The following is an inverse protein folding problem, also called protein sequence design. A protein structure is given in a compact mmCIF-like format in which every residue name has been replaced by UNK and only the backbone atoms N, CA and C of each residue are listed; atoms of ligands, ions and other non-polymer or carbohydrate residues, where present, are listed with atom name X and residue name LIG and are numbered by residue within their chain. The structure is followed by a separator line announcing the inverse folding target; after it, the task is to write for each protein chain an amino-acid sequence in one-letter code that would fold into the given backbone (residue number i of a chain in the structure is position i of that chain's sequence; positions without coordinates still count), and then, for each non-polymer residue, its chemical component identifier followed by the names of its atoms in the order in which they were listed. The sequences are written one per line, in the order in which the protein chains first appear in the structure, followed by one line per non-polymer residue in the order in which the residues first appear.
data_IF_467246687417
#
_entry.id   IF_467246687417
#
_cell.length_a   1.000
_cell.length_b   1.000
_cell.length_c   1.000
_cell.angle_alpha   90.00
_cell.angle_beta   90.00
_cell.angle_gamma   90.00
#
_symmetry.space_group_name_H-M   'P 1'
#
loop_
_entity.id
_entity.type
_entity.pdbx_description
1 polymer ?
#
# COMPACT_ATOMS: atom_id res chain seq x y z
N UNK A 1 -7.81 8.91 0.73
CA UNK A 1 -7.08 7.81 0.95
C UNK A 1 -8.02 6.72 0.70
N UNK A 2 -8.19 5.30 0.44
CA UNK A 2 -8.09 4.24 0.53
C UNK A 2 -7.46 3.15 1.25
N UNK A 3 -7.83 2.44 2.22
CA UNK A 3 -7.01 1.55 3.07
C UNK A 3 -7.73 0.16 2.86
N UNK A 4 -7.12 -1.10 2.45
CA UNK A 4 -7.57 -2.25 3.16
C UNK A 4 -6.54 -3.36 2.93
N UNK A 5 -6.81 -4.01 4.30
CA UNK A 5 -6.85 -5.16 4.72
C UNK A 5 -6.97 -6.16 3.99
N UNK A 6 -6.29 -7.51 3.49
CA UNK A 6 -6.55 -8.89 3.06
C UNK A 6 -7.37 -8.52 2.18
N UNK A 7 -8.87 -9.12 2.40
CA UNK A 7 -9.92 -9.13 1.59
C UNK A 7 -10.50 -7.80 1.12
N UNK A 8 -10.21 -6.51 2.28
CA UNK A 8 -10.58 -4.84 2.20
C UNK A 8 -9.59 -4.56 1.10
N UNK A 9 -8.74 -4.97 0.40
CA UNK A 9 -7.12 -4.65 -0.18
C UNK A 9 -7.78 -5.07 -1.66
N UNK A 10 -9.03 -6.55 -1.94
CA UNK A 10 -9.50 -6.62 -3.08
C UNK A 10 -10.60 -5.91 -3.76
N UNK A 11 -11.31 -5.26 -2.51
CA UNK A 11 -12.55 -4.86 -2.47
C UNK A 11 -11.75 -3.18 -3.08
N UNK A 12 -10.56 -2.52 -2.43
CA UNK A 12 -10.44 -1.48 -2.35
C UNK A 12 -9.75 -0.97 -4.22
N UNK A 13 -9.01 -2.32 -4.54
CA UNK A 13 -8.95 -2.30 -5.89
C UNK A 13 -10.13 -2.13 -6.97
N UNK A 14 -10.69 -3.18 -6.56
CA UNK A 14 -11.99 -3.05 -7.48
C UNK A 14 -12.75 -1.56 -7.18
N UNK A 15 -13.30 -0.74 -6.40
CA UNK A 15 -13.71 0.38 -6.35
C UNK A 15 -12.77 1.25 -6.64
N UNK A 16 -11.31 1.12 -7.18
CA UNK A 16 -10.63 2.01 -7.54
C UNK A 16 -10.99 2.02 -9.36
N UNK A 17 -11.04 1.41 -9.71
CA UNK A 17 -11.21 0.77 -10.92
C UNK A 17 -13.30 1.09 -11.64
N UNK A 18 -13.63 1.22 -10.77
CA UNK A 18 -15.23 1.81 -10.78
C UNK A 18 -15.05 3.31 -11.14
N UNK A 19 -14.35 4.22 -10.45
CA UNK A 19 -14.22 5.12 -10.16
C UNK A 19 -13.62 6.06 -12.12
N UNK A 20 -14.27 7.06 -12.26
CA UNK A 20 -14.51 8.11 -13.43
C UNK A 20 -12.09 8.19 -13.29
N UNK A 21 -11.78 7.98 -14.81
CA UNK A 21 -10.37 8.63 -14.79
C UNK A 21 -9.77 9.62 -13.75
N UNK A 22 -10.63 10.41 -13.96
CA UNK A 22 -10.29 12.31 -13.64
C UNK A 22 -10.85 12.29 -11.54
N UNK A 23 -11.55 11.19 -11.36
CA UNK A 23 -11.53 10.80 -9.82
C UNK A 23 -10.55 9.96 -9.04
N UNK A 24 -10.35 8.69 -9.97
CA UNK A 24 -9.19 7.38 -9.60
C UNK A 24 -7.82 8.16 -9.43
N UNK A 25 -7.32 9.24 -10.51
CA UNK A 25 -5.90 9.97 -10.51
C UNK A 25 -5.77 11.26 -9.10
N UNK A 26 -6.73 10.95 -8.08
CA UNK A 26 -7.15 11.92 -6.62
C UNK A 26 -6.83 10.85 -5.75
N UNK A 27 -6.58 9.55 -5.89
CA UNK A 27 -6.81 8.19 -4.97
C UNK A 27 -5.43 8.06 -4.83
N UNK A 28 -5.12 7.88 -3.17
CA UNK A 28 -3.96 7.24 -2.79
C UNK A 28 -4.74 5.77 -1.94
N UNK A 29 -3.74 4.80 -2.56
CA UNK A 29 -4.48 3.69 -2.03
C UNK A 29 -3.51 3.01 -1.17
N UNK A 30 -3.34 2.31 -0.17
CA UNK A 30 -2.98 1.49 0.65
C UNK A 30 -3.32 0.43 1.27
N UNK A 31 -2.57 -0.60 0.70
CA UNK A 31 -2.95 -2.11 0.56
C UNK A 31 -1.99 -3.08 1.85
N UNK A 32 -2.70 -4.02 2.63
CA UNK A 32 -1.73 -4.60 3.41
C UNK A 32 -2.06 -6.41 3.49
N UNK A 33 -1.49 -7.08 3.71
CA UNK A 33 -1.45 -8.11 3.95
C UNK A 33 -2.51 -8.51 2.67
N UNK A 34 -2.38 -8.36 1.81
CA UNK A 34 -2.71 -8.33 0.15
C UNK A 34 -2.75 -9.39 -0.38
N UNK A 35 -3.55 -10.43 -0.53
CA UNK A 35 -4.18 -11.25 -1.77
C UNK A 35 -3.59 -10.98 -2.89
N UNK A 36 -3.87 -10.21 -3.69
CA UNK A 36 -4.15 -9.34 -4.44
C UNK A 36 -3.25 -9.97 -5.48
N UNK A 37 -1.98 -10.11 -5.59
CA UNK A 37 -0.83 -10.99 -6.36
C UNK A 37 -1.44 -12.45 -6.31
N UNK A 38 -0.60 -12.96 -5.33
CA UNK A 38 -0.52 -14.21 -4.58
C UNK A 38 -2.12 -15.27 -4.20
N UNK A 39 -2.80 -14.33 -4.99
CA UNK A 39 -3.75 -15.59 -4.46
C UNK A 39 -4.62 -15.19 -5.91
N UNK A 40 -5.35 -13.84 -6.09
CA UNK A 40 -6.15 -13.29 -7.18
C UNK A 40 -5.34 -13.23 -7.86
N UNK A 41 -4.41 -12.99 -8.14
CA UNK A 41 -3.91 -12.48 -9.96
C UNK A 41 -3.39 -13.61 -9.94
N UNK A 42 -3.70 -15.15 -9.57
CA UNK A 42 -3.26 -16.40 -9.89
C UNK A 42 -4.67 -16.93 -10.36
N UNK A 43 -5.65 -16.91 -9.62
CA UNK A 43 -7.04 -17.44 -9.86
C UNK A 43 -8.03 -16.75 -10.28
N UNK A 44 -7.67 -15.18 -10.41
CA UNK A 44 -8.46 -14.60 -11.28
C UNK A 44 -7.40 -13.52 -12.48
N UNK A 45 -6.86 -14.07 -13.30
CA UNK A 45 -5.68 -13.22 -13.48
C UNK A 45 -6.32 -11.80 -14.78
N UNK A 46 -7.29 -12.17 -15.31
CA UNK A 46 -8.43 -11.38 -15.95
C UNK A 46 -8.17 -10.33 -15.16
N UNK A 47 -8.86 -10.17 -14.00
CA UNK A 47 -9.40 -9.00 -13.32
C UNK A 47 -7.97 -8.63 -12.00
N UNK A 48 -6.66 -9.24 -11.98
CA UNK A 48 -5.55 -9.11 -10.81
C UNK A 48 -4.87 -9.56 -11.01
N UNK A 49 -4.61 -9.70 -12.55
CA UNK A 49 -3.34 -10.08 -13.35
C UNK A 49 -2.19 -8.99 -13.48
N UNK A 50 -1.02 -8.73 -13.90
CA UNK A 50 0.00 -8.11 -13.47
C UNK A 50 -0.30 -6.71 -14.67
N UNK A 51 -1.29 -7.06 -15.58
CA UNK A 51 -1.45 -6.13 -16.44
C UNK A 51 -2.46 -4.64 -15.62
N UNK A 52 -3.57 -5.51 -15.09
CA UNK A 52 -4.46 -5.06 -14.67
C UNK A 52 -4.08 -3.86 -13.26
N UNK A 53 -2.91 -5.13 -12.58
CA UNK A 53 -2.67 -4.35 -11.37
C UNK A 53 -1.70 -2.99 -11.53
N UNK A 54 -0.83 -3.27 -13.00
CA UNK A 54 -0.25 -2.10 -13.40
C UNK A 54 -0.63 -0.81 -14.05
N UNK A 55 -1.95 -1.07 -14.95
CA UNK A 55 -2.79 0.16 -14.74
C UNK A 55 -3.34 0.58 -13.56
N UNK A 56 -3.88 -0.36 -12.86
CA UNK A 56 -4.47 0.33 -11.65
C UNK A 56 -3.01 1.55 -10.71
N UNK A 57 -2.21 0.85 -11.04
CA UNK A 57 -0.99 1.64 -10.09
C UNK A 57 -0.89 2.88 -11.02
N UNK A 58 -0.52 2.94 -12.70
CA UNK A 58 -0.34 4.27 -13.26
C UNK A 58 -1.59 5.57 -13.26
N UNK A 59 -2.63 4.57 -13.06
CA UNK A 59 -3.66 5.32 -12.60
C UNK A 59 -4.51 6.17 -11.34
N UNK A 60 -4.00 5.37 -10.18
CA UNK A 60 -4.09 6.06 -9.02
C UNK A 60 -3.06 7.33 -8.53
N UNK A 61 -3.12 7.86 -7.59
CA UNK A 61 -2.02 9.18 -7.68
C UNK A 61 -1.23 8.63 -6.87
N UNK A 62 -1.39 7.64 -5.97
CA UNK A 62 0.40 7.04 -5.48
C UNK A 62 -0.55 5.86 -4.64
N UNK A 63 0.25 4.55 -4.42
CA UNK A 63 -0.35 3.65 -4.00
C UNK A 63 1.20 2.96 -2.99
N UNK A 64 0.76 2.73 -2.17
CA UNK A 64 1.60 1.43 -1.11
C UNK A 64 1.06 0.10 -1.04
N UNK A 65 1.56 -0.69 -0.65
CA UNK A 65 1.64 -2.11 -0.25
C UNK A 65 2.44 -2.63 0.97
N UNK A 66 1.89 -2.95 1.61
CA UNK A 66 2.98 -3.61 3.37
C UNK A 66 2.31 -5.01 3.44
N UNK A 67 3.56 -5.77 3.79
CA UNK A 67 3.39 -7.67 4.07
C UNK A 67 4.24 -7.70 4.51
N UNK A 68 4.29 -8.86 4.89
CA UNK A 68 5.02 -9.40 6.02
C UNK A 68 5.60 -11.01 5.33
N UNK A 69 7.05 -11.64 5.15
CA UNK A 69 7.45 -12.86 4.96
C UNK A 69 7.01 -13.63 5.62
N UNK A 70 6.44 -13.86 6.38
CA UNK A 70 5.52 -14.68 7.06
C UNK A 70 4.02 -14.84 7.40
N UNK A 71 3.37 -13.74 6.53
CA UNK A 71 2.17 -13.56 5.89
C UNK A 71 1.72 -14.75 5.22
N UNK A 72 0.86 -15.63 5.38
CA UNK A 72 0.28 -16.80 4.32
C UNK A 72 -0.48 -16.65 3.35
N UNK A 73 -1.16 -15.20 3.76
CA UNK A 73 -2.08 -14.62 2.52
C UNK A 73 -1.44 -13.47 1.53
N UNK A 74 -1.06 -12.50 2.23
CA UNK A 74 -0.55 -11.23 2.21
C UNK A 74 0.88 -11.45 1.23
N UNK A 75 1.10 -10.58 0.65
CA UNK A 75 2.67 -10.89 -0.26
C UNK A 75 2.44 -9.55 -1.35
N UNK A 76 3.85 -9.32 -1.49
CA UNK A 76 4.16 -8.37 -2.47
C UNK A 76 3.31 -8.03 -3.81
N UNK A 77 3.23 -7.61 -4.23
CA UNK A 77 2.29 -6.79 -5.50
C UNK A 77 2.94 -7.91 -6.83
N UNK A 78 4.51 -7.12 -6.81
CA UNK A 78 5.46 -7.50 -7.78
C UNK A 78 5.07 -6.96 -9.32
N UNK A 79 4.88 -5.44 -8.95
CA UNK A 79 4.45 -4.75 -10.35
C UNK A 79 6.13 -4.29 -10.98
N UNK A 80 6.10 -4.75 -12.20
CA UNK A 80 7.33 -4.68 -13.60
C UNK A 80 7.60 -3.01 -13.17
N UNK A 81 8.52 -2.80 -12.56
CA UNK A 81 9.30 -1.00 -12.00
C UNK A 81 9.33 -0.64 -13.73
N UNK A 82 8.60 0.58 -13.76
CA UNK A 82 9.02 1.46 -14.86
C UNK A 82 8.16 3.10 -14.70
N UNK A 83 7.12 3.09 -13.78
CA UNK A 83 5.99 3.84 -13.98
C UNK A 83 6.10 3.97 -12.12
N UNK A 84 6.76 4.83 -11.57
CA UNK A 84 7.04 5.84 -10.02
C UNK A 84 7.16 5.24 -9.30
N UNK A 85 7.07 5.61 -8.05
CA UNK A 85 7.31 5.04 -6.94
C UNK A 85 7.35 3.59 -6.70
N UNK A 86 7.86 2.45 -6.25
CA UNK A 86 7.64 1.35 -6.07
C UNK A 86 6.30 1.10 -5.03
N UNK A 87 5.93 0.45 -5.53
CA UNK A 87 4.40 -0.08 -5.20
C UNK A 87 4.47 -0.90 -3.55
N UNK A 88 5.09 -1.50 -3.69
CA UNK A 88 5.67 -2.64 -2.26
C UNK A 88 6.73 -2.04 -1.88
N UNK A 89 6.52 -1.94 -0.50
CA UNK A 89 7.20 -1.75 0.62
C UNK A 89 8.21 -2.51 0.96
N UNK A 90 9.44 -2.46 1.37
CA UNK A 90 10.17 -3.53 2.04
C UNK A 90 9.34 -4.37 3.04
N UNK A 91 10.42 -5.43 2.76
CA UNK A 91 8.96 -6.34 4.37
C UNK A 91 9.43 -6.03 5.87
N UNK A 92 7.87 -6.07 6.60
CA UNK A 92 7.96 -5.65 7.64
C UNK A 92 8.39 -6.94 8.36
N UNK A 93 9.56 -6.53 9.33
CA UNK A 93 10.03 -7.51 10.19
C UNK A 93 9.03 -8.04 11.14
N UNK A 94 9.13 -9.74 10.85
CA UNK A 94 8.45 -10.38 11.87
C UNK A 94 9.02 -11.82 12.22
N UNK A 95 9.84 -12.20 12.84
CA UNK A 95 8.92 -11.70 14.25
C UNK A 95 9.86 -10.30 14.40
N UNK A 96 9.23 -9.53 15.40
CA UNK A 96 10.23 -8.38 15.20
C UNK A 96 11.50 -8.26 16.20
N UNK A 97 11.77 -9.99 17.08
CA UNK A 97 13.05 -10.26 17.92
C UNK A 97 12.97 -11.64 17.45
N UNK A 98 14.05 -11.95 17.08
CA UNK A 98 14.49 -13.95 17.48
C UNK A 98 15.24 -14.04 18.86
N UNK A 99 14.33 -14.85 19.69
CA UNK A 99 14.43 -14.85 21.04
C UNK A 99 13.92 -13.92 22.05
N UNK A 100 14.52 -13.90 23.18
CA UNK A 100 14.37 -12.60 24.20
C UNK A 100 15.55 -11.46 24.12
N UNK A 101 15.13 -10.53 24.14
CA UNK A 101 15.81 -8.84 24.05
C UNK A 101 15.39 -8.38 25.81
N UNK A 102 16.21 -7.09 26.09
CA UNK A 102 15.87 -6.56 27.10
C UNK A 102 14.16 -5.81 26.66
N UNK A 103 14.11 -5.09 25.52
CA UNK A 103 12.90 -4.77 24.77
C UNK A 103 12.02 -6.09 24.55
N UNK A 104 12.53 -7.22 24.24
CA UNK A 104 11.55 -8.68 24.20
C UNK A 104 11.79 -9.29 24.99
N UNK A 105 11.53 -9.20 26.61
CA UNK A 105 11.95 -9.90 27.52
C UNK A 105 11.09 -11.40 27.21
N UNK A 106 9.91 -11.38 26.09
CA UNK A 106 9.06 -12.74 26.38
C UNK A 106 9.95 -13.11 24.41
N UNK A 107 9.57 -14.00 23.69
CA UNK A 107 9.69 -14.59 22.69
C UNK A 107 8.87 -13.63 21.54
N UNK A 108 9.08 -12.98 20.83
CA UNK A 108 8.20 -11.80 19.98
C UNK A 108 7.17 -12.67 19.28
N UNK A 109 6.23 -12.56 18.94
CA UNK A 109 5.16 -13.28 18.26
C UNK A 109 5.13 -13.01 16.98
N UNK A 110 5.06 -13.95 16.21
CA UNK A 110 4.66 -14.13 14.20
C UNK A 110 3.40 -13.34 14.18
N UNK A 111 3.60 -12.13 13.75
CA UNK A 111 2.11 -11.60 13.28
C UNK A 111 1.60 -11.67 12.30
N UNK A 112 2.15 -12.67 11.33
CA UNK A 112 1.89 -13.27 10.16
C UNK A 112 0.88 -11.93 9.11
N UNK A 113 -0.29 -12.69 8.86
CA UNK A 113 -1.71 -12.03 8.51
C UNK A 113 -2.35 -10.82 9.59
N UNK A 114 -1.40 -11.02 10.41
CA UNK A 114 -2.56 -9.65 11.24
C UNK A 114 -1.49 -8.45 12.13
N UNK A 115 -2.62 -7.47 12.74
CA UNK A 115 -1.58 -6.18 13.41
C UNK A 115 -0.69 -5.42 12.46
N UNK A 116 -0.72 -5.48 11.23
CA UNK A 116 -0.23 -4.65 10.36
C UNK A 116 -0.36 -2.91 10.95
N UNK A 117 -1.66 -2.37 11.07
CA UNK A 117 -2.02 -1.18 11.62
C UNK A 117 -0.77 -0.58 13.08
N UNK A 118 -0.57 -2.32 13.80
CA UNK A 118 -0.08 -1.47 14.69
C UNK A 118 1.61 -1.02 14.66
N UNK A 119 1.68 -1.59 13.20
CA UNK A 119 3.29 -0.96 13.19
C UNK A 119 3.66 0.28 12.69
N UNK A 120 4.57 0.91 13.41
CA UNK A 120 4.81 2.29 13.08
C UNK A 120 5.18 2.46 11.70
N UNK A 121 5.34 1.46 10.75
CA UNK A 121 5.70 1.88 9.74
C UNK A 121 4.79 2.22 8.53
N UNK A 122 3.52 1.48 9.09
CA UNK A 122 1.99 1.52 8.63
C UNK A 122 1.49 3.14 8.94
N UNK A 123 1.53 3.38 9.85
CA UNK A 123 1.15 4.93 10.11
C UNK A 123 2.25 6.08 9.18
N UNK A 124 3.93 6.21 9.34
CA UNK A 124 4.37 6.60 8.51
C UNK A 124 3.92 6.57 6.76
N UNK A 125 3.58 5.49 6.56
CA UNK A 125 3.39 5.34 4.71
C UNK A 125 2.28 5.81 4.22
N UNK A 126 0.78 5.41 5.95
CA UNK A 126 -0.08 6.04 5.80
C UNK A 126 -0.17 7.85 5.26
N UNK A 127 0.76 8.49 6.49
CA UNK A 127 1.20 9.66 6.30
C UNK A 127 1.81 10.15 5.27
N UNK A 128 2.56 9.64 4.54
CA UNK A 128 2.97 9.95 3.45
C UNK A 128 2.31 9.80 2.10
N UNK A 129 1.16 8.39 2.36
CA UNK A 129 0.31 9.17 1.27
C UNK A 129 -0.55 9.96 1.32
N UNK A 130 -0.72 10.55 2.70
CA UNK A 130 -2.15 11.45 2.24
C UNK A 130 -1.67 13.02 2.05
N UNK A 131 0.00 13.02 2.50
CA UNK A 131 1.13 14.28 2.12
C UNK A 131 1.54 14.77 0.23
N UNK A 132 1.16 13.20 -0.11
CA UNK A 132 1.21 13.20 -1.47
C UNK A 132 -0.36 13.60 -2.40
N UNK A 133 -1.33 13.70 -0.91
CA UNK A 133 -2.58 13.61 -2.06
C UNK A 133 -2.73 15.49 -1.98
N UNK A 134 -2.31 16.36 -1.33
CA UNK A 134 -2.41 17.52 -1.15
C UNK A 134 -2.18 18.27 -1.95
N UNK A 135 -3.13 19.04 -3.01
CA UNK A 135 -2.86 20.27 -3.79
C UNK A 135 -1.36 20.82 -3.61
N UNK A 136 -0.78 21.16 -4.49
CA UNK A 136 0.55 22.30 -4.27
C UNK A 136 -0.19 23.59 -4.23
N UNK A 137 -0.73 23.99 -3.41
CA UNK A 137 -0.96 25.56 -3.35
C UNK A 137 0.14 26.52 -3.79
N UNK A 138 -1.06 26.90 -4.88
CA UNK A 138 -0.02 28.16 -5.71
C UNK A 138 0.75 29.17 -4.36
N UNK A 139 2.09 28.82 -4.66
CA UNK A 139 2.72 30.39 -4.18
C UNK A 139 2.21 31.63 -4.22
N UNK A 140 1.93 31.99 -3.14
CA UNK A 140 1.32 33.66 -3.16
C UNK A 140 1.98 34.56 -4.12
N UNK A 141 1.00 34.79 -5.16
CA UNK A 141 1.74 36.03 -6.26
C UNK A 141 2.45 37.11 -5.23
N UNK A 142 3.56 37.99 -5.78
CA UNK A 142 4.53 38.63 -4.93
C UNK A 142 3.62 40.16 -5.05
N UNK A 143 2.87 40.71 -3.92
CA UNK A 143 2.85 42.22 -4.36
C UNK A 143 3.37 43.10 -5.27
N UNK A 144 2.51 43.53 -6.22
CA UNK A 144 3.25 44.59 -6.96
C UNK A 144 3.80 46.02 -6.04
N UNK A 145 5.64 46.01 -5.90
CA UNK A 145 5.63 47.22 -5.46
C UNK A 145 5.32 48.31 -5.28
N UNK A 146 4.34 49.40 -4.43
CA UNK A 146 4.04 50.91 -4.62
C UNK A 146 4.98 51.87 -5.89
#
# INVERSE_FOLDING_TARGET
MISGHSQGSVLAAAAAWQLKPSVRKRVALLTYGSPLERLYGRWFPAHFGAAALNSLHREVACWRNLYRLTDPIGGPVRLPGDCGPEVDHEPLKDPLAYGRTAEHPLPAPILGHSDYQADPVFAQEREQLLERLRPEVPGQRPEPAP
#
